data_IF_285763829751
#
_entry.id   IF_285763829751
#
_cell.length_a   1.000
_cell.length_b   1.000
_cell.length_c   1.000
_cell.angle_alpha   90.00
_cell.angle_beta   90.00
_cell.angle_gamma   90.00
#
_symmetry.space_group_name_H-M   'P 1'
#
loop_
_entity.id
_entity.type
_entity.pdbx_description
1 polymer ?
#
# COMPACT_ATOMS: atom_id res chain seq x y z
N UNK A 1 -1.15 13.44 10.44
CA UNK A 1 -0.62 12.08 10.80
C UNK A 1 0.15 12.14 12.13
N UNK A 2 1.80 12.76 11.83
CA UNK A 2 2.86 12.84 12.93
C UNK A 2 2.18 13.10 13.96
N UNK A 3 1.49 14.47 14.32
CA UNK A 3 0.71 15.43 15.29
C UNK A 3 -0.49 14.00 16.19
N UNK A 4 -1.28 13.52 15.46
CA UNK A 4 -2.32 12.31 15.99
C UNK A 4 -1.03 11.23 16.54
N UNK A 5 -0.41 10.33 16.49
CA UNK A 5 0.53 9.93 16.09
C UNK A 5 1.28 9.98 17.79
N UNK A 6 1.51 11.93 17.62
CA UNK A 6 2.12 12.30 18.99
C UNK A 6 1.28 12.05 20.46
N UNK A 7 0.60 12.70 20.10
CA UNK A 7 -1.10 12.62 20.92
C UNK A 7 -1.31 11.36 21.47
N UNK A 8 -0.94 10.45 20.71
CA UNK A 8 -1.38 9.11 20.99
C UNK A 8 -0.02 8.46 21.93
N UNK A 9 1.33 9.06 22.26
CA UNK A 9 2.40 8.31 22.64
C UNK A 9 3.33 8.07 21.80
N UNK A 10 3.75 8.43 20.14
CA UNK A 10 4.23 7.60 18.97
C UNK A 10 5.67 9.03 19.22
N UNK A 11 6.71 7.91 19.15
CA UNK A 11 7.76 8.89 18.54
C UNK A 11 8.01 8.91 17.18
N UNK A 12 7.54 8.40 16.57
CA UNK A 12 7.72 8.38 15.14
C UNK A 12 6.39 7.45 14.69
N UNK A 13 5.99 8.50 13.04
CA UNK A 13 4.98 7.88 12.24
C UNK A 13 5.52 7.86 10.36
N UNK A 14 5.06 7.05 10.26
CA UNK A 14 5.23 6.98 8.65
C UNK A 14 4.03 6.41 8.19
N UNK A 15 4.00 7.44 6.68
CA UNK A 15 2.59 6.67 5.89
C UNK A 15 2.89 6.37 4.52
N UNK A 16 2.82 5.00 3.42
CA UNK A 16 2.93 4.98 2.40
C UNK A 16 1.52 4.99 1.52
N UNK A 17 1.62 5.51 0.93
CA UNK A 17 0.73 5.16 0.14
C UNK A 17 0.79 4.76 -1.48
N UNK A 18 0.24 3.38 -1.73
CA UNK A 18 0.62 2.77 -2.99
C UNK A 18 -0.63 3.03 -4.16
N UNK A 19 -0.45 3.53 -5.18
CA UNK A 19 -1.01 3.43 -6.45
C UNK A 19 -0.77 2.39 -7.35
N UNK A 20 -0.74 1.46 -8.05
CA UNK A 20 -0.40 0.74 -8.84
C UNK A 20 -1.91 0.47 -9.98
N UNK A 21 -1.06 0.81 -11.46
CA UNK A 21 -2.16 0.50 -12.05
C UNK A 21 -1.47 -0.85 -13.46
N UNK A 22 -1.73 -1.94 -13.79
CA UNK A 22 -1.22 -2.42 -14.59
C UNK A 22 -2.06 -3.34 -15.53
N UNK A 23 -1.90 -3.23 -17.13
CA UNK A 23 -2.32 -4.14 -17.89
C UNK A 23 -1.70 -5.10 -18.27
N UNK A 24 -2.07 -6.37 -18.19
CA UNK A 24 -1.35 -7.50 -18.65
C UNK A 24 -2.37 -8.39 -19.98
N UNK A 25 -1.91 -8.31 -21.36
CA UNK A 25 -2.69 -8.76 -22.39
C UNK A 25 -1.49 -10.02 -22.74
N UNK A 26 -2.21 -11.36 -22.51
CA UNK A 26 -1.90 -13.04 -23.04
C UNK A 26 -2.53 -12.77 -24.27
N UNK A 27 -1.37 -13.71 -25.19
CA UNK A 27 -1.84 -13.79 -26.57
C UNK A 27 -1.06 -15.30 -26.75
N UNK A 28 -2.19 -15.95 -27.37
CA UNK A 28 -1.44 -17.92 -27.49
C UNK A 28 -1.82 -17.99 -28.74
N UNK A 29 -1.05 -18.65 -29.76
CA UNK A 29 -1.27 -18.89 -30.67
C UNK A 29 -2.11 -18.17 -31.65
N UNK A 30 -2.06 -16.74 -31.99
CA UNK A 30 -2.21 -15.45 -32.77
C UNK A 30 -3.21 -14.67 -31.67
N UNK A 31 -3.93 -15.45 -31.24
CA UNK A 31 -5.39 -14.92 -30.44
C UNK A 31 -5.31 -14.01 -29.13
N UNK A 32 -5.76 -13.24 -28.71
CA UNK A 32 -6.03 -12.62 -27.36
C UNK A 32 -6.56 -13.53 -26.91
N UNK A 33 -5.88 -13.99 -25.25
CA UNK A 33 -6.83 -15.33 -24.76
C UNK A 33 -7.01 -14.30 -23.77
N UNK A 34 -6.29 -13.38 -22.85
CA UNK A 34 -6.82 -12.64 -21.52
C UNK A 34 -6.17 -11.36 -21.86
N UNK A 35 -7.21 -10.06 -21.23
CA UNK A 35 -6.81 -8.72 -21.01
C UNK A 35 -7.32 -8.87 -19.65
N UNK A 36 -5.89 -8.45 -18.43
CA UNK A 36 -6.47 -8.20 -17.22
C UNK A 36 -5.94 -6.96 -16.77
N UNK A 37 -6.99 -6.02 -15.95
CA UNK A 37 -6.65 -4.90 -15.64
C UNK A 37 -6.44 -4.71 -14.37
N UNK A 38 -5.22 -5.03 -13.99
CA UNK A 38 -4.81 -4.44 -12.08
C UNK A 38 -4.76 -2.85 -11.90
N UNK A 39 -5.73 -2.67 -10.98
CA UNK A 39 -5.94 -1.21 -10.93
C UNK A 39 -5.87 -1.59 -9.10
N UNK A 40 -4.59 -1.53 -8.55
CA UNK A 40 -4.60 -1.85 -6.82
C UNK A 40 -4.21 0.07 -6.00
N UNK A 41 -5.09 -0.32 -5.02
CA UNK A 41 -4.89 1.09 -4.52
C UNK A 41 -4.34 0.57 -2.71
N UNK A 42 -3.94 1.01 -1.95
CA UNK A 42 -3.20 0.58 -0.51
C UNK A 42 -2.43 1.48 -0.04
N UNK A 43 -3.30 1.67 1.26
CA UNK A 43 -2.32 2.87 2.10
C UNK A 43 -1.85 2.24 3.37
N UNK A 44 -0.77 1.97 4.02
CA UNK A 44 0.12 1.07 4.47
C UNK A 44 0.67 2.78 5.64
N UNK A 45 0.36 2.11 6.94
CA UNK A 45 1.07 3.20 8.37
C UNK A 45 1.57 2.42 9.26
N UNK A 46 2.84 3.27 9.59
CA UNK A 46 3.41 2.33 10.15
C UNK A 46 3.92 3.98 11.81
N UNK A 47 3.86 2.97 12.82
CA UNK A 47 3.77 4.24 14.09
C UNK A 47 5.03 3.58 14.76
N UNK A 48 5.76 4.09 15.26
CA UNK A 48 6.95 4.06 16.36
C UNK A 48 6.68 4.36 17.90
N UNK A 49 6.68 3.44 18.64
CA UNK A 49 6.92 4.10 19.96
C UNK A 49 8.01 3.82 20.62
N UNK A 50 9.01 4.53 20.96
CA UNK A 50 10.37 4.13 21.37
C UNK A 50 11.13 3.12 20.29
N UNK A 51 11.36 2.12 20.69
CA UNK A 51 11.89 0.97 20.34
C UNK A 51 10.69 -0.33 19.34
N UNK A 52 10.03 0.31 19.69
CA UNK A 52 8.21 -0.53 19.30
C UNK A 52 7.66 -0.36 18.07
N UNK A 53 7.63 -0.80 16.96
CA UNK A 53 7.01 -0.75 15.92
C UNK A 53 5.56 -1.50 15.35
N UNK A 54 4.46 -0.43 15.08
CA UNK A 54 2.34 -1.00 15.06
C UNK A 54 3.00 -0.91 13.64
N UNK A 55 2.07 -2.00 12.54
CA UNK A 55 1.68 -1.22 11.05
C UNK A 55 0.43 -1.86 11.16
N UNK A 56 -0.46 -0.97 10.01
CA UNK A 56 -1.32 -1.52 9.81
C UNK A 56 -1.65 -1.24 8.28
N UNK A 57 -2.39 -1.91 7.56
CA UNK A 57 -2.25 -1.34 6.19
C UNK A 57 -3.85 -1.70 5.70
N UNK A 58 -4.65 -0.89 4.59
CA UNK A 58 -5.82 -0.84 3.51
C UNK A 58 -5.44 -0.96 2.08
N UNK A 59 -6.39 -1.78 1.40
CA UNK A 59 -6.33 -1.52 0.43
C UNK A 59 -7.49 -1.04 -0.25
#
# INVERSE_FOLDING_TARGET
>A
MLAYAREHGATGCEAEASQSYGQSVTVRKGEVETIEYNRDKGISVSVYIGQRKGHASTS
#
